data_IF_668638305484
#
_entry.id   IF_668638305484
#
_cell.length_a   1.000
_cell.length_b   1.000
_cell.length_c   1.000
_cell.angle_alpha   90.00
_cell.angle_beta   90.00
_cell.angle_gamma   90.00
#
_symmetry.space_group_name_H-M   'P 1'
#
loop_
_entity.id
_entity.type
_entity.pdbx_description
1 polymer ?
#
# COMPACT_ATOMS: atom_id res chain seq x y z
N UNK A 1 -9.34 -33.08 -39.28
CA UNK A 1 -8.94 -31.84 -39.01
C UNK A 1 -9.12 -31.51 -37.55
N UNK A 2 -8.18 -31.40 -37.28
CA UNK A 2 -7.81 -30.78 -35.78
C UNK A 2 -8.26 -29.41 -35.49
N UNK A 3 -9.33 -29.14 -34.47
CA UNK A 3 -9.64 -28.07 -34.53
C UNK A 3 -8.47 -27.33 -32.88
N UNK A 4 -8.12 -26.06 -33.42
CA UNK A 4 -6.89 -25.52 -32.83
C UNK A 4 -7.41 -24.58 -31.53
N UNK A 5 -7.09 -24.85 -30.63
CA UNK A 5 -7.72 -24.12 -29.02
C UNK A 5 -7.28 -22.78 -29.17
N UNK A 6 -8.66 -21.96 -29.11
CA UNK A 6 -8.56 -20.64 -28.53
C UNK A 6 -8.08 -20.51 -27.28
N UNK A 7 -7.11 -20.64 -26.33
CA UNK A 7 -6.77 -20.29 -25.23
C UNK A 7 -6.75 -18.99 -24.92
N UNK A 8 -7.77 -18.30 -24.65
CA UNK A 8 -7.88 -16.56 -24.57
C UNK A 8 -6.96 -16.82 -23.18
N UNK A 9 -6.85 -15.61 -22.88
CA UNK A 9 -5.70 -14.62 -21.96
C UNK A 9 -6.33 -15.03 -20.60
N UNK A 10 -5.86 -16.02 -19.63
CA UNK A 10 -6.36 -16.26 -18.58
C UNK A 10 -5.87 -15.18 -17.69
N UNK A 11 -6.81 -14.91 -17.58
CA UNK A 11 -6.90 -13.73 -16.20
C UNK A 11 -7.06 -14.26 -14.66
N UNK A 12 -5.48 -15.34 -14.75
CA UNK A 12 -5.73 -16.09 -13.15
C UNK A 12 -6.01 -15.32 -12.05
N UNK A 13 -6.98 -15.28 -11.24
CA UNK A 13 -7.22 -15.04 -9.95
C UNK A 13 -6.57 -15.62 -9.04
N UNK A 14 -5.74 -14.94 -8.24
CA UNK A 14 -4.91 -16.03 -7.21
C UNK A 14 -6.44 -16.83 -6.62
N UNK A 15 -6.23 -17.71 -6.12
CA UNK A 15 -6.80 -18.50 -5.28
C UNK A 15 -7.08 -18.08 -3.61
N UNK A 16 -8.33 -18.06 -3.14
CA UNK A 16 -8.46 -18.25 -1.80
C UNK A 16 -6.99 -18.73 -0.84
N UNK A 17 -6.46 -18.61 0.36
CA UNK A 17 -5.62 -19.05 1.06
C UNK A 17 -6.94 -20.32 1.40
N UNK A 18 -5.78 -21.70 1.85
CA UNK A 18 -6.21 -22.75 1.84
C UNK A 18 -6.84 -22.44 3.48
N UNK A 19 -8.64 -23.30 3.62
CA UNK A 19 -9.22 -23.06 4.98
C UNK A 19 -8.89 -24.04 5.89
N UNK A 20 -7.88 -23.95 6.59
CA UNK A 20 -6.93 -24.93 7.62
C UNK A 20 -6.46 -24.26 8.62
N UNK A 21 -7.09 -25.08 9.90
CA UNK A 21 -6.92 -24.44 11.58
C UNK A 21 -5.21 -23.28 11.20
N UNK A 22 -4.08 -24.18 10.69
CA UNK A 22 -2.71 -23.47 10.97
C UNK A 22 -2.81 -21.89 10.45
N UNK A 23 -3.66 -22.04 9.19
CA UNK A 23 -3.29 -20.68 8.26
C UNK A 23 -4.55 -19.10 8.77
N UNK A 24 -5.03 -19.99 10.05
CA UNK A 24 -5.99 -19.22 11.10
C UNK A 24 -5.97 -18.42 11.89
N UNK A 25 -4.69 -18.81 12.06
CA UNK A 25 -4.14 -18.32 13.97
C UNK A 25 -3.65 -17.16 13.50
N UNK A 26 -5.15 -15.62 13.65
CA UNK A 26 -4.27 -14.18 13.92
C UNK A 26 -3.62 -13.98 14.97
N UNK A 27 -2.81 -13.08 15.26
CA UNK A 27 -1.35 -12.43 15.64
C UNK A 27 -1.98 -10.97 15.58
N UNK A 28 -1.48 -10.30 16.45
CA UNK A 28 -1.29 -8.72 16.62
C UNK A 28 0.40 -8.11 16.34
N UNK A 29 0.77 -7.92 15.63
CA UNK A 29 2.09 -7.64 15.19
C UNK A 29 2.40 -5.88 15.06
N UNK A 30 3.43 -5.42 15.55
CA UNK A 30 4.17 -4.00 15.26
C UNK A 30 4.48 -3.83 14.03
N UNK A 31 3.72 -2.86 13.60
CA UNK A 31 4.08 -2.33 12.19
C UNK A 31 4.20 -0.15 12.11
N UNK A 32 5.33 0.12 12.41
CA UNK A 32 5.45 1.64 11.95
C UNK A 32 4.82 2.40 13.82
N UNK A 33 5.15 1.16 14.50
CA UNK A 33 4.34 1.75 16.18
C UNK A 33 3.01 1.73 15.85
N UNK A 34 2.39 1.42 15.40
CA UNK A 34 0.65 0.33 15.51
C UNK A 34 0.29 -0.63 15.42
N UNK A 35 -0.42 -1.30 16.04
CA UNK A 35 -0.52 -2.52 16.45
C UNK A 35 -1.78 -3.32 14.94
N UNK A 36 -1.46 -4.18 13.92
CA UNK A 36 -2.33 -4.92 13.13
C UNK A 36 -2.45 -6.22 13.32
N UNK A 37 -3.53 -6.76 12.60
CA UNK A 37 -3.59 -7.79 12.66
C UNK A 37 -2.77 -8.75 11.46
N UNK A 38 -2.67 -10.23 12.02
CA UNK A 38 -1.52 -11.08 11.26
C UNK A 38 -1.75 -12.22 11.02
N UNK A 39 -1.58 -13.17 10.03
CA UNK A 39 -1.93 -14.43 9.61
C UNK A 39 -0.72 -14.84 9.12
N UNK A 40 -0.16 -16.07 9.62
CA UNK A 40 0.81 -16.80 9.06
C UNK A 40 0.68 -17.75 7.90
N UNK A 41 0.93 -17.83 7.00
CA UNK A 41 0.43 -18.99 5.65
C UNK A 41 1.64 -19.37 5.02
N UNK A 42 2.00 -20.60 4.89
CA UNK A 42 3.31 -21.19 3.94
C UNK A 42 4.44 -20.52 4.78
N UNK A 43 4.67 -20.38 6.16
CA UNK A 43 5.51 -20.02 6.86
C UNK A 43 5.52 -18.06 6.74
N UNK A 44 5.22 -17.72 5.94
CA UNK A 44 5.40 -15.93 6.36
C UNK A 44 4.35 -15.48 6.71
N UNK A 45 4.75 -14.49 7.39
CA UNK A 45 3.93 -13.67 8.34
C UNK A 45 3.31 -12.88 7.30
N UNK A 46 1.89 -12.31 7.53
CA UNK A 46 1.55 -11.82 6.35
C UNK A 46 0.45 -10.62 7.18
N UNK A 47 0.29 -9.74 6.97
CA UNK A 47 -0.82 -8.42 7.55
C UNK A 47 -1.59 -8.17 6.88
N UNK A 48 -2.91 -7.40 7.42
CA UNK A 48 -3.82 -6.90 6.73
C UNK A 48 -3.78 -6.13 6.29
N UNK A 49 -3.99 -5.78 4.58
CA UNK A 49 -3.69 -4.69 4.41
C UNK A 49 -5.14 -3.58 3.99
N UNK A 50 -5.92 -3.78 3.53
CA UNK A 50 -7.23 -2.72 4.16
C UNK A 50 -6.86 -2.26 5.84
N UNK A 51 -6.41 -2.94 6.62
CA UNK A 51 -6.02 -2.05 7.84
C UNK A 51 -4.90 -1.52 7.87
N UNK A 52 -4.08 -1.84 7.06
CA UNK A 52 -2.87 -1.37 7.05
C UNK A 52 -2.74 -0.11 6.13
N UNK A 53 -3.67 0.10 5.17
CA UNK A 53 -4.24 1.62 4.04
C UNK A 53 -5.09 2.31 5.26
N UNK A 54 -5.98 1.70 5.78
CA UNK A 54 -6.48 2.90 6.97
C UNK A 54 -5.96 3.66 7.97
N UNK A 55 -4.46 2.82 8.55
CA UNK A 55 -3.73 2.88 8.85
C UNK A 55 -2.40 4.47 8.74
N UNK A 56 -1.99 3.93 7.78
CA UNK A 56 -0.66 4.64 7.31
C UNK A 56 -1.11 5.16 6.06
N UNK A 57 -1.97 4.67 5.12
CA UNK A 57 -2.36 5.47 3.51
C UNK A 57 -3.35 5.79 3.05
N UNK A 58 -4.41 5.89 3.97
CA UNK A 58 -5.81 6.46 3.72
C UNK A 58 -5.76 8.18 3.58
N UNK A 59 -4.57 8.54 3.90
CA UNK A 59 -4.20 9.99 3.45
C UNK A 59 -3.17 10.36 2.38
N UNK A 60 -2.22 8.81 1.44
CA UNK A 60 -1.20 9.68 0.71
C UNK A 60 -2.48 9.05 -0.79
N UNK A 61 -2.91 7.66 -0.67
CA UNK A 61 -3.74 7.69 -2.40
C UNK A 61 -5.23 7.65 -1.75
N UNK A 62 -5.78 8.39 -3.19
CA UNK A 62 -7.46 8.09 -3.06
C UNK A 62 -8.28 7.23 -2.76
N UNK A 63 -7.61 5.94 -2.05
CA UNK A 63 -8.46 4.81 -2.14
C UNK A 63 -7.78 3.12 -1.99
N UNK A 64 -8.39 2.64 -1.12
CA UNK A 64 -7.76 1.19 -1.79
C UNK A 64 -7.42 0.59 -3.11
N UNK A 65 -8.39 0.91 -4.10
CA UNK A 65 -8.15 0.70 -5.11
C UNK A 65 -7.20 1.51 -5.97
N UNK A 66 -6.52 2.17 -5.76
CA UNK A 66 -5.50 2.75 -6.12
C UNK A 66 -4.00 2.37 -5.39
N UNK A 67 -3.94 1.41 -4.30
CA UNK A 67 -3.36 0.47 -4.21
C UNK A 67 -2.98 -0.67 -4.70
N UNK A 68 -4.05 -1.43 -4.83
CA UNK A 68 -4.26 -2.44 -5.84
C UNK A 68 -3.56 -2.50 -7.23
N UNK A 69 -4.05 -0.71 -7.75
CA UNK A 69 -2.85 -0.64 -8.88
C UNK A 69 -1.62 -0.63 -8.87
N UNK A 70 -1.25 -0.01 -8.05
CA UNK A 70 0.56 0.29 -7.39
C UNK A 70 0.77 -1.05 -7.17
N UNK A 71 0.62 -2.00 -6.49
CA UNK A 71 0.87 -3.23 -6.23
C UNK A 71 0.96 -3.79 -7.65
N UNK A 72 0.24 -3.58 -8.40
CA UNK A 72 0.41 -4.71 -9.88
C UNK A 72 1.53 -3.89 -10.35
N UNK A 73 1.83 -2.90 -10.38
CA UNK A 73 3.24 -1.99 -11.31
C UNK A 73 4.33 -2.53 -10.35
N UNK A 74 4.26 -2.57 -9.30
CA UNK A 74 5.01 -3.10 -8.16
C UNK A 74 5.49 -4.63 -8.38
N UNK A 75 5.05 -5.39 -9.18
CA UNK A 75 5.17 -6.65 -9.21
C UNK A 75 4.65 -7.39 -8.22
N UNK A 76 4.04 -6.97 -6.97
CA UNK A 76 3.71 -7.40 -5.56
C UNK A 76 1.95 -8.22 -5.91
N UNK A 77 2.03 -9.90 -5.49
CA UNK A 77 0.99 -10.08 -5.47
C UNK A 77 0.29 -10.22 -3.91
N UNK A 78 -0.64 -9.91 -4.25
CA UNK A 78 -1.16 -9.84 -1.94
C UNK A 78 -2.24 -11.30 -2.39
N UNK A 79 -1.61 -11.49 -0.95
CA UNK A 79 -2.32 -13.09 -1.03
C UNK A 79 -4.09 -12.64 -0.12
N UNK A 80 -4.90 -13.39 -1.17
CA UNK A 80 -6.31 -13.44 -0.90
C UNK A 80 -6.88 -14.02 0.01
N UNK A 81 -7.74 -13.69 1.73
CA UNK A 81 -8.37 -14.09 2.46
C UNK A 81 -9.19 -15.28 2.38
N UNK A 82 -9.50 -16.23 2.83
CA UNK A 82 -10.25 -16.90 3.52
C UNK A 82 -11.39 -16.72 4.02
N UNK A 83 -12.02 -16.92 3.91
CA UNK A 83 -13.41 -16.39 4.79
C UNK A 83 -14.04 -16.68 6.36
N UNK A 84 -13.01 -17.37 6.78
CA UNK A 84 -12.81 -16.98 8.20
C UNK A 84 -11.73 -16.22 8.56
N UNK A 85 -10.66 -16.23 8.10
CA UNK A 85 -9.84 -14.89 7.96
C UNK A 85 -10.73 -13.80 8.34
N UNK A 86 -11.65 -13.29 7.08
CA UNK A 86 -12.31 -11.87 7.07
C UNK A 86 -13.27 -12.27 8.48
N UNK A 87 -13.40 -13.41 8.32
CA UNK A 87 -14.89 -13.53 10.08
C UNK A 87 -13.85 -12.63 10.96
N UNK A 88 -12.46 -13.45 11.73
CA UNK A 88 -11.49 -13.09 12.37
C UNK A 88 -11.37 -11.69 12.10
N UNK A 89 -10.87 -10.84 11.13
CA UNK A 89 -10.51 -9.66 11.06
C UNK A 89 -11.54 -9.27 11.22
N UNK A 90 -13.21 -9.15 10.69
CA UNK A 90 -13.98 -8.21 11.08
C UNK A 90 -14.24 -8.36 13.19
N UNK A 91 -14.17 -9.31 13.58
CA UNK A 91 -14.94 -9.67 15.17
C UNK A 91 -13.22 -8.96 15.95
N UNK A 92 -11.71 -9.02 15.42
CA UNK A 92 -11.34 -7.81 15.65
C UNK A 92 -10.99 -6.60 15.74
N UNK A 93 -12.01 -6.22 15.06
CA UNK A 93 -12.39 -4.71 14.19
C UNK A 93 -11.10 -4.14 13.30
N UNK A 94 -10.34 -5.33 12.69
CA UNK A 94 -9.13 -4.97 12.19
C UNK A 94 -9.94 -4.42 10.61
N UNK A 95 -10.97 -4.66 10.32
CA UNK A 95 -11.83 -4.45 8.99
C UNK A 95 -13.38 -4.27 9.58
N UNK A 96 -13.48 -2.78 8.41
CA UNK A 96 -15.26 -2.95 8.93
C UNK A 96 -16.37 -4.05 8.89
N UNK A 97 -17.53 -4.01 9.56
CA UNK A 97 -18.57 -5.42 9.21
C UNK A 97 -18.82 -5.85 8.02
N UNK A 98 -19.38 -4.66 7.40
CA UNK A 98 -19.45 -4.56 5.62
C UNK A 98 -18.34 -5.14 4.69
N UNK A 99 -17.28 -5.74 5.55
CA UNK A 99 -15.76 -5.73 4.47
C UNK A 99 -16.33 -7.06 4.14
N UNK A 100 -16.06 -8.05 3.04
CA UNK A 100 -16.23 -9.12 2.73
C UNK A 100 -14.87 -10.09 1.69
N UNK A 101 -14.50 -8.96 1.80
CA UNK A 101 -12.95 -9.23 0.77
C UNK A 101 -11.80 -8.40 1.42
N UNK A 102 -10.74 -9.48 1.71
CA UNK A 102 -9.97 -8.88 2.41
C UNK A 102 -8.23 -9.60 1.23
N UNK A 103 -7.47 -8.66 1.83
CA UNK A 103 -6.09 -9.27 1.25
C UNK A 103 -4.86 -9.11 2.09
N UNK A 104 -3.95 -9.71 2.37
CA UNK A 104 -2.92 -10.10 3.49
C UNK A 104 -1.49 -9.60 2.18
N UNK A 105 -0.75 -8.81 2.94
CA UNK A 105 0.94 -8.43 2.30
C UNK A 105 1.71 -8.80 2.64
N UNK A 106 3.13 -9.24 2.77
CA UNK A 106 4.16 -9.28 3.70
C UNK A 106 4.66 -8.00 3.93
N UNK A 107 5.37 -7.88 5.28
CA UNK A 107 5.87 -6.76 5.93
C UNK A 107 7.20 -5.67 4.93
N UNK A 108 7.48 -6.89 4.00
CA UNK A 108 8.63 -6.25 3.34
C UNK A 108 7.86 -5.92 2.36
N UNK A 109 7.15 -5.94 1.69
CA UNK A 109 5.97 -5.87 0.08
C UNK A 109 5.36 -4.62 1.09
N UNK A 110 4.64 -4.65 1.97
CA UNK A 110 4.32 -3.34 2.34
C UNK A 110 5.02 -1.93 2.75
N UNK A 111 6.43 -2.50 3.11
CA UNK A 111 7.44 -0.88 2.85
C UNK A 111 7.91 -0.89 1.68
N UNK A 112 7.76 -1.43 0.41
CA UNK A 112 7.82 -1.50 -0.61
C UNK A 112 7.25 -0.13 -1.59
N UNK A 113 5.17 -0.54 -0.95
CA UNK A 113 4.38 0.27 -1.39
C UNK A 113 4.35 1.18 -0.45
N UNK A 114 4.78 1.35 0.45
CA UNK A 114 4.69 2.55 1.20
C UNK A 114 5.68 3.84 1.14
N UNK A 115 7.13 2.92 0.67
CA UNK A 115 7.87 3.61 0.06
C UNK A 115 7.46 4.18 -1.10
N UNK A 116 6.74 3.77 -2.08
CA UNK A 116 6.66 4.25 -3.24
C UNK A 116 5.38 5.95 -3.39
N UNK A 117 4.94 5.29 -2.04
CA UNK A 117 3.27 5.99 -1.66
C UNK A 117 3.82 7.28 -1.31
N UNK A 118 5.17 7.39 -0.67
CA UNK A 118 5.71 8.57 0.10
C UNK A 118 6.88 9.18 -0.93
N UNK A 119 7.58 8.36 -1.45
CA UNK A 119 8.29 8.99 -2.36
C UNK A 119 7.84 9.93 -3.70
N UNK A 120 6.59 9.49 -4.16
CA UNK A 120 5.64 10.10 -5.27
C UNK A 120 4.98 11.37 -4.84
N UNK A 121 5.36 11.46 -3.26
CA UNK A 121 4.69 12.94 -2.71
C UNK A 121 5.87 13.90 -2.75
N UNK A 122 6.74 13.45 -2.78
CA UNK A 122 7.95 14.35 -2.67
C UNK A 122 8.55 14.68 -3.96
N UNK A 123 7.86 14.28 -5.06
CA UNK A 123 7.59 14.76 -6.58
C UNK A 123 6.58 15.96 -6.58
N UNK A 124 5.54 15.40 -5.82
CA UNK A 124 4.09 16.12 -5.64
C UNK A 124 4.61 16.96 -4.52
N UNK A 125 4.87 17.00 -3.60
CA UNK A 125 5.52 18.56 -2.42
C UNK A 125 6.19 19.23 -3.16
N UNK A 126 7.16 18.79 -4.24
CA UNK A 126 8.29 19.64 -4.94
C UNK A 126 7.17 20.49 -5.97
N UNK A 127 6.55 19.78 -6.25
CA UNK A 127 5.43 20.17 -7.63
C UNK A 127 4.63 21.06 -6.80
N UNK A 128 4.21 21.01 -5.88
CA UNK A 128 3.43 21.96 -5.07
C UNK A 128 3.90 23.37 -4.44
N UNK A 129 5.22 22.94 -3.31
CA UNK A 129 6.34 23.59 -3.23
C UNK A 129 6.54 24.73 -4.38
N UNK A 130 6.78 24.22 -5.73
CA UNK A 130 7.59 24.54 -6.86
C UNK A 130 5.92 25.75 -7.18
N UNK A 131 4.99 25.09 -6.84
CA UNK A 131 3.81 26.17 -7.35
C UNK A 131 3.47 27.19 -6.16
N UNK A 132 3.35 27.22 -5.02
CA UNK A 132 3.19 27.32 -3.59
C UNK A 132 4.44 28.69 -3.86
N UNK A 133 5.40 28.21 -3.84
CA UNK A 133 6.46 29.14 -4.07
C UNK A 133 6.26 29.62 -5.48
N UNK A 134 5.64 29.51 -6.31
CA UNK A 134 5.36 30.42 -7.66
C UNK A 134 4.48 31.22 -7.77
N UNK A 135 3.21 31.12 -6.18
CA UNK A 135 2.12 31.89 -6.31
C UNK A 135 3.14 32.93 -5.13
N UNK A 136 3.71 32.42 -4.24
CA UNK A 136 4.34 33.51 -3.22
C UNK A 136 6.00 33.88 -3.99
N UNK A 137 6.34 33.93 -5.44
CA UNK A 137 7.38 33.93 -5.89
C UNK A 137 6.86 35.85 -6.72
N UNK A 138 6.37 36.11 -6.65
CA UNK A 138 5.74 37.69 -6.92
C UNK A 138 6.56 38.50 -5.39
N UNK A 139 6.51 37.58 -4.78
CA UNK A 139 6.94 38.47 -2.97
C UNK A 139 8.58 37.76 -2.79
N UNK A 140 8.53 36.75 -3.20
CA UNK A 140 10.32 36.03 -2.44
C UNK A 140 11.08 35.97 -3.64
N UNK A 141 10.99 36.49 -4.85
CA UNK A 141 11.93 36.56 -5.85
C UNK A 141 12.86 37.89 -5.24
N UNK A 142 11.97 39.23 -4.10
CA UNK A 142 13.01 40.08 -3.36
C UNK A 142 13.42 39.17 -2.22
N UNK A 143 13.45 38.39 -1.87
CA UNK A 143 14.27 37.44 -1.06
C UNK A 143 15.90 37.08 -1.44
N UNK A 144 15.32 35.72 -2.60
CA UNK A 144 16.44 35.15 -3.19
C UNK A 144 17.32 36.10 -3.68
N UNK A 145 17.47 37.14 -4.02
CA UNK A 145 18.84 38.05 -4.50
C UNK A 145 19.59 38.67 -3.57
N UNK A 146 18.94 38.44 -1.88
CA UNK A 146 19.70 38.59 -0.69
C UNK A 146 20.94 37.55 -0.28
N UNK A 147 19.80 36.36 -0.34
CA UNK A 147 20.58 35.42 0.35
C UNK A 147 21.63 34.14 -0.56
N UNK A 148 21.23 34.06 -2.18
CA UNK A 148 21.91 33.26 -2.86
C UNK A 148 22.96 33.80 -3.57
N UNK A 149 23.74 34.74 -3.04
CA UNK A 149 25.13 35.55 -3.49
C UNK A 149 25.88 35.18 -2.50
N UNK A 150 26.31 33.88 -1.94
CA UNK A 150 27.00 34.05 -1.04
C UNK A 150 28.18 32.74 -2.05
N UNK A 151 29.47 33.42 -2.45
CA UNK A 151 30.05 32.33 -2.99
C UNK A 151 30.44 31.14 -2.16
N UNK A 152 30.66 29.80 -2.58
CA UNK A 152 31.43 28.72 -1.45
C UNK A 152 32.94 28.74 -1.20
N UNK A 153 33.23 29.15 -0.66
CA UNK A 153 35.28 28.82 -0.73
C UNK A 153 35.16 27.03 -0.69
N UNK A 154 36.28 27.22 -1.36
CA UNK A 154 36.80 25.85 -1.52
C UNK A 154 38.11 25.81 -0.28
#
# INVERSE_FOLDING_TARGET
MPLHALRGPVYSTPSPVENIPQNNECKMVELRGAKVASFTVDGCELICLPQAFDLFLKHLVGGLHTVYTKLKRLEITPVVCNVEQVRILRGLGAIQPGVNRCKLISRKDFETLYNDCTNNLKDIFLLFFFNFVTVEKNIIIILKNLVWNRPRKA
#
